data_IF_242677607734
#
_entry.id   IF_242677607734
#
_cell.length_a   1.000
_cell.length_b   1.000
_cell.length_c   1.000
_cell.angle_alpha   90.00
_cell.angle_beta   90.00
_cell.angle_gamma   90.00
#
_symmetry.space_group_name_H-M   'P 1'
#
loop_
_entity.id
_entity.type
_entity.pdbx_description
1 polymer ?
#
# COMPACT_ATOMS: atom_id res chain seq x y z
N UNK A 1 -9.14 -14.99 20.11
CA UNK A 1 -9.26 -13.61 20.22
C UNK A 1 -9.15 -13.66 21.72
N UNK A 2 -8.15 -12.85 22.18
CA UNK A 2 -8.24 -12.63 23.34
C UNK A 2 -9.26 -11.20 23.72
N UNK A 3 -9.75 -11.25 24.79
CA UNK A 3 -10.78 -10.59 25.30
C UNK A 3 -10.63 -8.74 25.07
N UNK A 4 -10.60 -8.16 24.72
CA UNK A 4 -10.35 -6.14 24.59
C UNK A 4 -10.24 -6.10 25.87
N UNK A 5 -10.60 -6.46 27.04
CA UNK A 5 -9.89 -6.17 28.57
C UNK A 5 -8.45 -6.92 28.53
N UNK A 6 -8.37 -7.95 28.38
CA UNK A 6 -6.92 -8.76 28.10
C UNK A 6 -6.13 -7.66 27.61
N UNK A 7 -6.20 -6.85 26.52
CA UNK A 7 -4.93 -6.43 25.56
C UNK A 7 -5.30 -4.91 26.36
N UNK A 8 -6.04 -4.43 26.62
CA UNK A 8 -5.78 -3.26 27.51
C UNK A 8 -5.12 -3.14 28.49
N UNK A 9 -5.44 -4.49 29.58
CA UNK A 9 -4.27 -4.42 30.52
C UNK A 9 -2.47 -4.58 30.01
N UNK A 10 -2.59 -6.09 28.87
CA UNK A 10 -1.43 -5.89 28.14
C UNK A 10 -0.60 -4.33 27.87
N UNK A 11 -1.33 -3.81 26.79
CA UNK A 11 -0.81 -2.13 27.04
C UNK A 11 -0.61 -1.66 28.20
N UNK A 12 -1.70 -1.72 29.23
CA UNK A 12 -1.35 -1.14 30.53
C UNK A 12 0.56 -1.08 31.25
N UNK A 13 0.60 -2.85 31.57
CA UNK A 13 1.50 -3.50 31.79
C UNK A 13 2.66 -2.51 31.22
N UNK A 14 2.38 -2.84 29.82
CA UNK A 14 3.56 -1.89 29.09
C UNK A 14 4.14 -0.69 29.05
N UNK A 15 3.04 0.30 29.77
CA UNK A 15 2.82 1.60 30.19
C UNK A 15 3.12 1.81 31.43
N UNK A 16 3.18 1.00 32.67
CA UNK A 16 2.83 0.99 34.10
C UNK A 16 3.55 1.90 34.30
N UNK A 17 5.30 1.39 33.90
CA UNK A 17 6.92 2.20 34.66
C UNK A 17 6.65 3.51 34.40
N UNK A 18 6.35 3.93 33.24
CA UNK A 18 5.91 5.18 32.67
C UNK A 18 5.02 6.11 33.46
N UNK A 19 4.29 5.69 33.82
CA UNK A 19 3.19 6.28 33.87
C UNK A 19 3.04 6.56 35.70
N UNK A 20 3.75 5.16 36.20
CA UNK A 20 3.99 5.70 37.27
C UNK A 20 5.25 7.16 37.84
N UNK A 21 6.11 7.28 37.13
CA UNK A 21 6.55 7.92 37.06
C UNK A 21 6.16 9.24 36.94
N UNK A 22 5.23 9.75 35.62
CA UNK A 22 4.62 10.48 35.69
C UNK A 22 3.57 11.31 36.76
N UNK A 23 3.06 10.42 37.27
CA UNK A 23 2.43 10.54 38.59
C UNK A 23 3.45 11.02 39.49
N UNK A 24 4.16 10.64 39.64
CA UNK A 24 5.33 10.84 40.61
C UNK A 24 5.74 12.35 40.48
N UNK A 25 5.91 12.85 39.42
CA UNK A 25 6.11 14.31 39.06
C UNK A 25 5.67 15.27 38.94
N UNK A 26 3.98 14.80 39.36
CA UNK A 26 2.65 15.73 39.80
C UNK A 26 1.99 15.73 38.10
N UNK A 27 2.44 14.95 37.65
CA UNK A 27 1.85 14.34 35.87
C UNK A 27 0.70 13.95 35.79
N UNK A 28 -0.02 13.85 34.64
CA UNK A 28 -1.09 12.68 34.51
C UNK A 28 -1.00 12.17 33.37
N UNK A 29 -0.37 10.42 32.73
CA UNK A 29 -0.45 9.93 31.67
C UNK A 29 -1.55 9.31 31.41
N UNK A 30 -1.84 9.29 30.29
CA UNK A 30 -2.94 8.42 29.27
C UNK A 30 -2.58 7.51 28.10
N UNK A 31 -2.70 6.32 28.01
CA UNK A 31 -2.61 5.75 26.33
C UNK A 31 -3.55 6.20 26.31
N UNK A 32 -2.99 6.23 24.59
CA UNK A 32 -3.83 7.54 23.84
C UNK A 32 -3.80 6.18 22.22
N UNK A 33 -4.19 6.56 21.36
CA UNK A 33 -4.19 6.64 19.78
C UNK A 33 -3.94 5.03 19.84
N UNK A 34 -3.36 4.85 18.98
CA UNK A 34 -3.50 3.06 17.54
C UNK A 34 -3.66 2.28 19.19
N UNK A 35 -2.74 2.06 20.66
CA UNK A 35 -2.69 1.03 21.05
C UNK A 35 -4.16 0.66 21.77
N UNK A 36 -4.84 2.06 22.19
CA UNK A 36 -6.05 1.76 22.74
C UNK A 36 -6.87 1.59 21.59
N UNK A 37 -6.95 1.49 19.93
CA UNK A 37 -8.18 1.08 19.17
C UNK A 37 -7.62 -0.31 18.90
N UNK A 38 -6.41 -0.89 18.95
CA UNK A 38 -6.05 -2.10 18.56
C UNK A 38 -6.42 -3.26 19.51
N UNK A 39 -6.34 -2.39 20.99
CA UNK A 39 -6.81 -3.25 21.96
C UNK A 39 -8.22 -3.23 21.90
N UNK A 40 -9.19 -2.10 22.13
CA UNK A 40 -10.49 -2.35 22.11
C UNK A 40 -11.20 -3.54 20.50
N UNK A 41 -10.52 -3.66 19.48
CA UNK A 41 -9.99 -4.89 18.88
C UNK A 41 -10.30 -6.36 18.61
N UNK A 42 -9.24 -6.03 20.31
CA UNK A 42 -8.74 -7.57 20.10
C UNK A 42 -7.78 -7.79 19.45
N UNK A 43 -6.89 -7.23 19.33
CA UNK A 43 -5.66 -7.17 18.80
C UNK A 43 -4.16 -6.81 19.55
N UNK A 44 -3.24 -7.48 19.63
CA UNK A 44 -1.85 -7.28 20.06
C UNK A 44 -1.38 -6.04 19.69
N UNK A 45 -0.89 -5.13 20.33
CA UNK A 45 -0.16 -3.81 19.77
C UNK A 45 1.02 -3.38 21.13
N UNK A 46 2.46 -3.39 19.90
CA UNK A 46 3.43 -3.15 21.16
C UNK A 46 3.30 -1.61 20.92
N UNK A 47 3.21 -0.72 20.14
CA UNK A 47 3.17 0.16 19.72
C UNK A 47 2.33 1.23 20.73
N UNK A 48 3.34 1.39 22.18
CA UNK A 48 2.38 2.44 22.84
C UNK A 48 2.88 3.84 22.99
N UNK A 49 1.65 4.33 22.56
CA UNK A 49 1.99 6.16 22.63
C UNK A 49 1.49 6.49 24.55
N UNK A 50 2.16 7.22 24.66
CA UNK A 50 1.03 7.91 25.83
C UNK A 50 1.50 9.41 25.75
N UNK A 51 0.01 10.11 26.49
CA UNK A 51 0.30 11.46 26.32
C UNK A 51 0.29 12.24 27.64
N UNK A 52 0.85 13.12 28.17
CA UNK A 52 1.24 13.69 29.20
C UNK A 52 0.78 14.98 29.77
N UNK A 53 0.22 15.12 30.46
CA UNK A 53 -0.39 16.33 30.94
C UNK A 53 -0.07 16.53 32.08
N UNK A 54 -0.14 18.18 32.71
CA UNK A 54 0.30 18.72 34.45
C UNK A 54 1.71 18.90 33.71
N UNK A 55 2.53 18.16 33.08
CA UNK A 55 4.02 18.42 33.20
C UNK A 55 5.06 19.23 31.94
N UNK A 56 6.12 20.12 32.09
CA UNK A 56 6.81 20.53 31.05
C UNK A 56 7.85 19.96 30.55
N UNK A 57 8.11 19.63 29.32
CA UNK A 57 9.49 18.76 28.58
C UNK A 57 10.72 18.52 29.36
N UNK A 58 11.24 18.99 30.44
CA UNK A 58 12.10 19.22 31.21
C UNK A 58 11.85 18.14 32.61
N UNK A 59 10.80 18.89 33.00
CA UNK A 59 9.97 17.86 33.77
C UNK A 59 9.65 16.44 33.67
N UNK A 60 9.40 16.14 32.62
CA UNK A 60 8.79 14.61 31.65
C UNK A 60 10.24 14.28 31.78
N UNK A 61 11.27 14.65 31.13
CA UNK A 61 12.10 14.36 30.83
C UNK A 61 13.26 13.60 32.00
N UNK A 62 13.33 14.43 33.06
CA UNK A 62 13.65 14.08 34.58
C UNK A 62 12.94 13.12 34.45
N UNK A 63 11.46 12.84 34.92
CA UNK A 63 10.81 12.20 35.28
C UNK A 63 11.06 10.37 34.57
N UNK A 64 11.21 10.51 33.27
CA UNK A 64 11.27 9.41 32.57
C UNK A 64 12.81 8.44 32.19
N UNK A 65 14.00 9.69 32.72
CA UNK A 65 15.64 9.04 32.36
C UNK A 65 15.97 8.29 33.54
N UNK A 66 15.26 7.77 34.78
CA UNK A 66 15.47 6.28 35.29
C UNK A 66 15.34 5.76 35.24
N UNK A 67 14.23 5.36 34.16
CA UNK A 67 13.69 4.16 33.32
C UNK A 67 14.36 3.48 32.38
N UNK A 68 15.08 4.46 31.43
CA UNK A 68 16.43 4.14 30.55
C UNK A 68 16.39 5.52 29.97
N UNK A 69 16.85 4.43 28.52
CA UNK A 69 17.45 5.54 27.46
C UNK A 69 15.69 6.71 27.31
N UNK A 70 16.12 7.72 27.41
CA UNK A 70 15.00 9.23 26.77
C UNK A 70 15.31 9.84 25.92
N UNK A 71 15.20 9.79 24.03
CA UNK A 71 15.40 10.69 23.43
C UNK A 71 14.31 11.68 22.76
N UNK A 72 14.32 12.84 22.99
CA UNK A 72 13.28 14.00 22.63
C UNK A 72 13.44 13.63 21.00
N UNK A 73 12.46 13.96 20.33
CA UNK A 73 11.94 13.64 18.81
C UNK A 73 11.21 14.55 18.34
N UNK A 74 12.07 15.18 17.09
CA UNK A 74 11.28 16.40 16.44
C UNK A 74 11.33 17.59 16.73
N UNK A 75 11.50 18.67 16.06
CA UNK A 75 11.90 19.71 15.89
C UNK A 75 10.88 20.66 17.29
N UNK A 76 10.18 20.41 17.51
CA UNK A 76 9.27 21.16 18.97
C UNK A 76 9.99 20.15 20.12
N UNK A 77 10.57 19.32 20.15
CA UNK A 77 10.72 18.21 21.39
C UNK A 77 9.36 17.84 21.94
N UNK A 78 7.83 17.66 21.61
CA UNK A 78 7.13 17.33 21.97
C UNK A 78 6.87 16.00 22.12
N UNK A 79 7.42 15.32 21.65
CA UNK A 79 7.59 13.66 21.83
C UNK A 79 8.95 13.17 22.41
N UNK A 80 8.62 12.44 23.39
CA UNK A 80 9.97 11.39 23.81
C UNK A 80 9.67 10.39 23.60
N UNK A 81 11.12 9.53 22.76
CA UNK A 81 11.04 8.27 22.64
C UNK A 81 11.86 7.61 23.70
N UNK A 82 11.14 6.76 24.44
CA UNK A 82 11.61 6.48 25.87
C UNK A 82 11.90 4.75 25.60
N UNK A 83 13.06 4.24 25.58
CA UNK A 83 13.56 2.84 25.41
C UNK A 83 13.40 2.15 26.99
N UNK A 84 12.73 1.48 27.51
CA UNK A 84 12.66 0.59 29.17
C UNK A 84 14.27 -0.02 29.06
N UNK A 85 14.80 -0.18 30.24
CA UNK A 85 15.97 -1.06 30.46
C UNK A 85 15.73 -2.54 30.23
N UNK A 86 13.98 -3.07 30.13
CA UNK A 86 13.73 -4.43 29.70
C UNK A 86 13.97 -4.62 28.27
N UNK A 87 14.00 -3.54 27.38
CA UNK A 87 13.56 -3.32 25.83
C UNK A 87 12.50 -3.14 25.33
N UNK A 88 11.35 -2.74 26.31
CA UNK A 88 10.18 -2.12 25.80
C UNK A 88 10.35 -0.80 25.41
N UNK A 89 9.57 -0.59 24.32
CA UNK A 89 9.82 1.01 23.72
C UNK A 89 8.68 1.85 23.37
N UNK A 90 8.28 3.21 24.02
CA UNK A 90 7.33 3.76 24.51
C UNK A 90 7.43 5.05 23.76
N UNK A 91 6.44 6.00 23.39
CA UNK A 91 6.70 6.96 22.76
C UNK A 91 5.45 7.61 23.40
N UNK A 92 6.39 9.19 24.25
CA UNK A 92 5.59 9.67 25.30
C UNK A 92 5.39 10.78 24.74
N UNK A 93 4.40 11.56 24.84
CA UNK A 93 3.99 12.66 23.72
C UNK A 93 3.35 13.89 24.86
N UNK A 94 3.78 15.26 24.36
CA UNK A 94 2.90 15.95 25.04
C UNK A 94 2.06 16.74 24.08
N UNK A 95 0.93 16.99 24.92
CA UNK A 95 -0.48 18.03 23.94
C UNK A 95 0.36 19.04 23.56
N UNK A 96 -0.68 19.35 22.20
CA UNK A 96 0.26 20.76 21.30
C UNK A 96 -1.23 21.25 20.92
N UNK A 97 -1.17 22.85 21.21
CA UNK A 97 -2.28 23.81 20.69
C UNK A 97 -2.85 23.96 19.13
N UNK A 98 -1.90 23.84 18.26
CA UNK A 98 -1.60 23.86 16.59
C UNK A 98 -0.78 23.45 15.56
N UNK A 99 -1.23 23.00 14.83
CA UNK A 99 -1.13 21.89 13.72
C UNK A 99 -0.82 22.87 12.25
N UNK A 100 -1.42 24.02 12.49
CA UNK A 100 -1.74 24.79 11.06
C UNK A 100 -0.30 25.44 10.78
N UNK A 101 0.28 24.82 9.11
CA UNK A 101 1.33 25.20 8.67
C UNK A 101 0.15 26.49 7.82
N UNK A 102 0.60 27.94 8.12
CA UNK A 102 0.51 28.84 7.76
C UNK A 102 1.16 28.37 5.73
N UNK A 103 -0.09 28.83 5.06
CA UNK A 103 0.41 28.46 3.22
C UNK A 103 1.27 29.08 2.97
N UNK A 104 2.88 28.75 2.53
CA UNK A 104 4.15 29.02 1.98
C UNK A 104 5.24 29.02 3.43
N UNK A 105 4.82 28.83 4.53
CA UNK A 105 5.88 28.75 5.73
C UNK A 105 6.10 27.28 6.19
N UNK A 106 7.19 26.96 6.11
CA UNK A 106 7.80 25.73 6.47
C UNK A 106 7.79 25.53 8.10
N UNK A 107 6.47 25.11 7.86
CA UNK A 107 6.13 24.56 9.39
C UNK A 107 6.79 24.96 10.95
N UNK A 108 6.49 26.53 11.57
CA UNK A 108 6.38 27.04 12.86
C UNK A 108 5.04 25.26 13.79
N UNK A 109 6.51 24.83 13.86
CA UNK A 109 5.84 23.51 15.22
C UNK A 109 5.23 24.49 16.15
N UNK A 110 4.30 24.10 16.81
CA UNK A 110 3.65 24.72 17.98
C UNK A 110 4.32 23.88 18.91
N UNK A 111 4.86 25.08 20.03
CA UNK A 111 5.12 24.51 21.08
C UNK A 111 4.09 23.55 22.15
N UNK A 112 4.77 22.50 22.85
CA UNK A 112 4.13 21.84 24.12
C UNK A 112 3.13 22.99 25.02
N UNK A 113 1.53 22.38 24.82
CA UNK A 113 0.84 23.10 26.13
C UNK A 113 0.21 21.99 26.94
N UNK A 114 0.99 22.03 28.01
CA UNK A 114 0.51 20.61 29.47
C UNK A 114 -0.25 20.86 29.74
N UNK A 115 -0.98 22.24 29.51
CA UNK A 115 -2.23 22.60 30.35
C UNK A 115 -3.43 22.50 29.32
N UNK A 116 -3.37 21.94 28.22
CA UNK A 116 -4.41 20.90 26.95
C UNK A 116 -4.98 20.29 28.05
N UNK A 117 -6.88 20.49 28.09
CA UNK A 117 -7.31 18.99 28.73
C UNK A 117 -7.78 17.96 27.97
N UNK A 118 -7.33 16.38 28.36
CA UNK A 118 -7.53 15.66 27.10
C UNK A 118 -8.85 15.56 26.12
N UNK A 119 -9.85 16.13 26.79
CA UNK A 119 -10.54 16.46 25.48
C UNK A 119 -10.06 17.20 24.01
N UNK A 120 -9.98 18.70 24.66
CA UNK A 120 -8.84 19.60 23.68
C UNK A 120 -7.96 19.07 22.54
N UNK A 121 -6.83 18.16 23.59
CA UNK A 121 -6.05 17.57 22.68
C UNK A 121 -6.34 16.40 21.63
N UNK A 122 -7.83 15.33 22.40
CA UNK A 122 -8.22 14.05 21.36
C UNK A 122 -9.07 14.96 20.55
N UNK A 123 -9.33 16.55 20.19
CA UNK A 123 -10.26 16.92 19.49
C UNK A 123 -9.55 17.30 17.87
N UNK A 124 -7.67 17.12 18.22
CA UNK A 124 -6.99 17.93 16.91
C UNK A 124 -6.88 16.11 16.66
N UNK A 125 -7.17 14.84 17.03
CA UNK A 125 -6.71 13.72 16.40
C UNK A 125 -7.73 13.83 14.77
N UNK A 126 -7.32 12.24 13.94
CA UNK A 126 -7.85 12.80 13.01
C UNK A 126 -9.64 11.76 12.87
N UNK A 127 -9.45 11.14 13.36
CA UNK A 127 -10.77 10.43 13.48
C UNK A 127 -10.92 9.60 15.31
N UNK A 128 -12.38 9.81 15.39
CA UNK A 128 -12.83 9.55 17.07
C UNK A 128 -12.59 7.96 17.64
N UNK A 129 -12.22 7.12 16.30
CA UNK A 129 -11.76 5.70 16.65
C UNK A 129 -10.16 6.06 17.24
N UNK A 130 -9.35 6.54 17.10
CA UNK A 130 -7.63 7.10 17.35
C UNK A 130 -7.91 8.51 18.38
N UNK A 131 -9.26 8.61 18.67
CA UNK A 131 -9.27 9.78 19.84
C UNK A 131 -9.70 9.25 21.07
N UNK A 132 -9.43 7.73 21.11
CA UNK A 132 -9.74 7.12 22.66
C UNK A 132 -8.58 7.13 23.85
N UNK A 133 -8.38 6.99 24.86
CA UNK A 133 -7.40 7.18 25.87
C UNK A 133 -7.93 6.32 27.23
N UNK A 134 -6.97 5.81 27.46
CA UNK A 134 -6.86 5.01 28.54
C UNK A 134 -6.21 5.39 29.82
N UNK A 135 -6.75 5.40 31.58
CA UNK A 135 -6.50 5.76 32.28
C UNK A 135 -5.50 5.11 32.86
N UNK A 136 -4.14 5.18 33.80
CA UNK A 136 -3.36 4.64 34.27
C UNK A 136 -4.67 3.43 35.12
N UNK A 137 -5.42 3.72 35.57
CA UNK A 137 -6.51 2.83 36.75
C UNK A 137 -7.33 1.72 35.33
N UNK A 138 -7.31 1.77 33.55
CA UNK A 138 -8.22 0.97 33.05
C UNK A 138 -9.61 1.58 32.27
N UNK A 139 -9.51 3.03 32.84
CA UNK A 139 -10.57 3.77 32.44
C UNK A 139 -10.52 4.13 31.37
N UNK A 140 -11.74 3.94 30.38
CA UNK A 140 -11.66 4.21 28.77
C UNK A 140 -12.19 5.93 28.77
N UNK A 141 -11.31 7.17 28.33
CA UNK A 141 -12.05 8.07 28.09
C UNK A 141 -12.31 8.50 26.70
N UNK A 142 -13.56 8.57 26.46
CA UNK A 142 -14.14 8.72 24.98
C UNK A 142 -15.28 9.67 25.09
N UNK A 143 -14.47 11.15 24.44
CA UNK A 143 -15.12 12.50 24.28
C UNK A 143 -15.83 12.56 23.03
N UNK A 144 -15.90 11.58 21.88
CA UNK A 144 -15.86 11.76 20.71
C UNK A 144 -16.73 10.66 20.26
N UNK A 145 -17.46 9.62 21.09
CA UNK A 145 -17.97 8.34 20.27
C UNK A 145 -17.56 7.55 19.66
N UNK A 146 -15.91 7.52 20.05
CA UNK A 146 -14.96 6.61 19.19
C UNK A 146 -15.24 4.86 19.03
N UNK A 147 -15.73 5.06 20.85
CA UNK A 147 -16.20 3.51 20.58
C UNK A 147 -17.19 3.11 19.89
N UNK A 148 -18.07 3.56 19.91
CA UNK A 148 -19.20 3.10 19.19
C UNK A 148 -19.14 3.16 17.56
N UNK A 149 -18.34 3.85 17.17
CA UNK A 149 -18.01 4.26 15.74
C UNK A 149 -17.18 3.10 15.40
N UNK A 150 -16.16 2.60 16.53
CA UNK A 150 -15.42 1.17 15.97
C UNK A 150 -16.30 0.23 16.15
N UNK A 151 -16.99 -0.10 17.52
CA UNK A 151 -18.12 -1.07 17.15
C UNK A 151 -18.68 -0.98 15.87
N UNK A 152 -19.14 -0.21 15.16
CA UNK A 152 -19.98 0.55 13.93
C UNK A 152 -19.34 -0.09 12.71
N UNK A 153 -17.98 -0.38 12.65
CA UNK A 153 -16.95 -0.38 11.57
C UNK A 153 -17.12 1.40 10.92
N UNK A 154 -17.45 2.59 11.78
CA UNK A 154 -17.60 3.95 10.85
C UNK A 154 -16.04 4.36 11.36
N UNK A 155 -15.88 5.38 9.81
CA UNK A 155 -14.52 6.42 10.07
C UNK A 155 -15.10 7.80 10.41
N UNK A 156 -15.50 8.25 11.54
CA UNK A 156 -15.88 9.88 11.46
C UNK A 156 -14.59 10.73 12.47
N UNK A 157 -14.73 12.00 11.39
CA UNK A 157 -13.87 12.34 12.14
C UNK A 157 -13.95 13.65 13.58
N UNK A 158 -13.44 13.90 14.12
CA UNK A 158 -13.32 14.18 15.46
C UNK A 158 -14.02 15.28 15.35
N UNK A 159 -13.28 16.71 15.33
CA UNK A 159 -13.64 18.12 14.90
C UNK A 159 -13.25 18.85 13.77
N UNK A 160 -13.91 20.02 13.55
CA UNK A 160 -13.13 20.84 12.42
C UNK A 160 -11.85 21.00 11.90
N UNK A 161 -10.90 20.23 13.12
CA UNK A 161 -9.22 20.14 13.06
C UNK A 161 -8.73 19.30 11.83
N UNK A 162 -9.82 18.30 11.34
CA UNK A 162 -9.44 17.99 10.36
C UNK A 162 -8.87 18.26 9.24
N UNK A 163 -9.78 19.61 9.04
CA UNK A 163 -9.48 20.25 7.55
C UNK A 163 -7.73 20.83 7.75
N UNK A 164 -7.59 20.84 8.89
CA UNK A 164 -5.57 21.20 8.94
C UNK A 164 -4.57 20.41 8.53
N UNK A 165 -5.00 19.11 8.40
CA UNK A 165 -3.95 18.31 7.09
C UNK A 165 -5.30 17.59 6.11
N UNK A 166 -5.41 18.03 5.23
CA UNK A 166 -5.85 17.15 4.21
C UNK A 166 -5.60 15.85 4.07
N UNK A 167 -4.04 15.39 3.90
CA UNK A 167 -3.85 14.45 4.00
C UNK A 167 -4.44 12.86 4.63
N UNK A 168 -5.58 14.04 6.33
CA UNK A 168 -6.18 13.04 6.61
C UNK A 168 -7.56 12.57 5.73
N UNK A 169 -7.88 12.85 4.58
CA UNK A 169 -8.53 12.20 3.99
C UNK A 169 -7.57 10.63 2.76
N UNK A 170 -6.60 10.89 2.80
CA UNK A 170 -5.74 9.62 2.15
C UNK A 170 -5.93 9.08 3.85
N UNK A 171 -5.53 8.82 4.41
CA UNK A 171 -5.43 8.54 5.39
C UNK A 171 -7.10 7.79 5.87
N UNK A 172 -7.78 8.19 5.84
CA UNK A 172 -9.03 7.67 5.86
C UNK A 172 -9.07 6.62 5.22
N UNK A 173 -9.15 6.54 3.40
CA UNK A 173 -8.75 5.65 2.76
C UNK A 173 -7.97 4.25 2.94
N UNK A 174 -6.71 4.78 3.60
CA UNK A 174 -5.94 3.41 4.09
C UNK A 174 -6.90 2.76 5.47
N UNK A 175 -7.18 3.61 6.04
CA UNK A 175 -7.62 2.88 7.37
C UNK A 175 -8.92 2.05 7.08
N UNK A 176 -9.79 3.00 6.46
CA UNK A 176 -10.96 2.06 5.51
C UNK A 176 -10.41 0.67 4.69
N UNK A 177 -9.21 0.56 4.43
CA UNK A 177 -8.75 -0.48 3.67
C UNK A 177 -8.54 -1.50 4.87
N UNK A 178 -7.31 -1.04 5.97
CA UNK A 178 -7.13 -1.74 6.92
C UNK A 178 -8.03 -2.57 7.80
N UNK A 179 -9.29 -1.99 8.41
CA UNK A 179 -10.30 -2.02 9.12
C UNK A 179 -11.12 -2.85 8.46
N UNK A 180 -11.49 -2.70 7.18
CA UNK A 180 -13.14 -2.77 6.70
C UNK A 180 -14.41 -1.81 6.51
N UNK A 181 -13.66 -0.74 7.52
CA UNK A 181 -14.52 0.52 7.95
C UNK A 181 -15.14 1.31 6.67
N UNK A 182 -16.60 1.67 7.19
CA UNK A 182 -16.97 2.31 6.32
C UNK A 182 -17.30 4.14 6.66
N UNK A 183 -16.81 5.32 5.52
CA UNK A 183 -17.30 6.39 5.69
C UNK A 183 -17.93 7.05 6.31
N UNK A 184 -18.00 8.05 7.00
CA UNK A 184 -19.00 8.46 7.85
C UNK A 184 -19.52 9.53 6.88
N UNK A 185 -21.15 9.75 6.37
CA UNK A 185 -21.40 10.87 5.66
C UNK A 185 -21.03 12.20 5.83
N UNK A 186 -21.08 12.60 6.92
CA UNK A 186 -21.02 14.01 7.35
C UNK A 186 -18.99 14.69 7.12
N UNK A 187 -18.51 13.18 7.51
CA UNK A 187 -17.48 12.65 6.98
C UNK A 187 -16.57 13.34 5.35
N UNK A 188 -17.53 11.99 5.17
CA UNK A 188 -17.40 12.53 3.57
C UNK A 188 -17.70 14.05 3.00
N UNK A 189 -18.98 14.59 3.72
CA UNK A 189 -18.81 16.02 2.72
C UNK A 189 -18.19 16.95 3.28
N UNK A 190 -17.13 16.40 4.41
CA UNK A 190 -16.06 17.29 4.84
C UNK A 190 -14.44 16.82 4.20
N UNK A 191 -14.44 15.80 3.92
CA UNK A 191 -13.86 15.38 2.82
C UNK A 191 -13.43 15.95 1.13
N UNK A 192 -15.21 15.81 0.84
CA UNK A 192 -14.89 16.75 -0.42
C UNK A 192 -14.45 17.82 -0.58
N UNK A 193 -14.91 19.21 0.94
CA UNK A 193 -14.52 20.67 0.95
C UNK A 193 -13.37 20.83 0.81
N UNK A 194 -12.26 19.36 1.35
CA UNK A 194 -10.87 19.90 1.00
C UNK A 194 -10.18 19.33 -0.11
N UNK A 195 -10.89 18.84 -0.93
CA UNK A 195 -10.43 18.38 -2.44
C UNK A 195 -9.42 19.71 -2.97
N UNK A 196 -9.77 20.66 -3.02
CA UNK A 196 -9.01 21.85 -3.52
C UNK A 196 -7.37 22.10 -2.66
N UNK A 197 -7.48 22.04 -1.92
CA UNK A 197 -5.83 21.60 -0.79
C UNK A 197 -5.25 20.56 -0.92
N UNK A 198 -5.38 19.39 -2.28
CA UNK A 198 -4.87 18.47 -2.36
C UNK A 198 -3.35 18.55 -2.81
N UNK A 199 -3.50 20.27 -3.60
CA UNK A 199 -2.53 20.51 -4.43
C UNK A 199 -1.33 20.62 -3.32
N UNK A 200 -1.52 20.71 -2.31
CA UNK A 200 -0.33 21.64 -1.13
C UNK A 200 0.66 20.23 -0.57
N UNK A 201 -0.04 19.04 -1.15
CA UNK A 201 0.07 17.68 -0.49
C UNK A 201 1.58 16.89 -1.06
N UNK A 202 2.87 17.06 -0.20
CA UNK A 202 3.70 16.70 -0.79
C UNK A 202 3.39 15.35 -0.89
N UNK A 203 4.49 14.50 -2.64
CA UNK A 203 4.22 12.91 -3.48
C UNK A 203 4.41 12.58 -2.17
N UNK A 204 5.32 12.34 -1.20
CA UNK A 204 6.42 11.26 -0.56
C UNK A 204 4.55 10.88 0.44
N UNK A 205 4.15 12.03 0.96
CA UNK A 205 3.14 11.81 1.88
C UNK A 205 1.86 11.15 1.60
N UNK A 206 1.59 11.53 0.07
CA UNK A 206 0.13 10.82 -0.73
C UNK A 206 0.79 9.65 -0.70
N UNK A 207 2.36 9.21 -1.50
CA UNK A 207 2.73 7.41 -1.86
C UNK A 207 2.86 7.11 -0.44
N UNK A 208 3.23 7.32 1.18
CA UNK A 208 3.30 6.89 2.12
C UNK A 208 1.70 5.92 2.83
N UNK A 209 0.68 6.97 2.17
CA UNK A 209 -0.80 6.34 2.69
C UNK A 209 -1.20 5.76 1.28
N UNK A 210 -1.19 5.30 0.16
CA UNK A 210 -1.12 4.53 -0.75
C UNK A 210 -0.23 3.01 -0.69
N UNK A 211 0.71 3.26 -0.18
CA UNK A 211 1.78 2.06 0.27
C UNK A 211 0.92 1.12 1.62
N UNK A 212 0.51 2.28 2.38
CA UNK A 212 -0.60 1.50 3.51
C UNK A 212 -1.74 0.68 2.85
N UNK A 213 -2.55 1.17 2.19
CA UNK A 213 -3.77 0.77 1.29
C UNK A 213 -3.41 -0.34 0.54
N UNK A 214 -2.60 -0.35 -0.26
CA UNK A 214 -2.18 -1.71 -1.05
C UNK A 214 -0.87 -2.39 0.08
N UNK A 215 -0.58 -2.54 1.11
CA UNK A 215 -0.62 -3.81 2.37
C UNK A 215 -1.64 -3.97 2.98
N UNK A 216 -2.85 -3.37 3.09
CA UNK A 216 -4.05 -3.37 4.17
C UNK A 216 -5.28 -5.07 3.41
N UNK A 217 -6.09 -5.06 4.33
CA UNK A 217 -6.66 -6.28 4.68
C UNK A 217 -7.83 -6.20 3.87
N UNK A 218 -8.54 -5.30 3.26
CA UNK A 218 -9.65 -4.89 2.37
C UNK A 218 -9.38 -3.48 1.90
N UNK A 219 -8.68 -3.73 0.65
CA UNK A 219 -8.74 -2.66 -0.16
C UNK A 219 -9.79 -2.25 -0.86
N UNK A 220 -10.98 -2.64 -1.20
CA UNK A 220 -12.20 -2.18 -1.56
C UNK A 220 -12.64 -1.36 -0.61
N UNK A 221 -12.72 -1.69 0.71
CA UNK A 221 -12.92 -0.38 1.37
C UNK A 221 -12.31 0.84 1.66
N UNK A 222 -11.22 0.78 0.96
CA UNK A 222 -10.36 2.04 0.56
C UNK A 222 -11.13 2.80 -0.44
N UNK A 223 -11.41 1.86 -1.57
CA UNK A 223 -11.57 2.83 -2.60
C UNK A 223 -12.52 2.75 -2.90
N UNK A 224 -14.13 2.14 -2.07
CA UNK A 224 -15.32 2.91 -1.81
C UNK A 224 -15.10 4.13 -0.65
N UNK A 225 -13.81 4.55 0.24
CA UNK A 225 -13.68 5.81 0.89
C UNK A 225 -13.39 6.85 0.00
N UNK A 226 -12.12 6.35 -1.03
CA UNK A 226 -12.02 6.94 -2.41
C UNK A 226 -12.91 7.76 -2.84
N UNK A 227 -13.60 7.45 -3.85
CA UNK A 227 -15.17 7.48 -4.20
C UNK A 227 -15.85 8.52 -3.59
N UNK A 228 -16.49 8.06 -1.84
CA UNK A 228 -17.41 8.60 -1.51
C UNK A 228 -16.75 10.16 -0.58
N UNK A 229 -15.24 10.19 -0.23
CA UNK A 229 -14.86 11.54 0.22
C UNK A 229 -14.12 12.32 -1.49
N UNK A 230 -15.01 11.86 -2.78
CA UNK A 230 -15.05 12.86 -3.72
C UNK A 230 -13.27 12.83 -4.36
N UNK A 231 -12.38 12.45 -3.54
CA UNK A 231 -10.90 12.31 -3.89
C UNK A 231 -10.68 11.54 -5.14
N UNK A 232 -11.88 10.65 -5.56
CA UNK A 232 -11.47 9.88 -6.76
C UNK A 232 -10.79 10.84 -8.17
N UNK A 233 -11.29 11.78 -7.98
CA UNK A 233 -11.20 13.21 -9.13
C UNK A 233 -9.80 13.58 -9.16
N UNK A 234 -9.37 13.39 -8.36
CA UNK A 234 -7.76 13.08 -7.95
C UNK A 234 -6.76 12.29 -9.11
N UNK A 235 -7.83 11.62 -9.29
CA UNK A 235 -6.93 9.77 -10.21
C UNK A 235 -8.13 9.65 -11.65
N UNK A 236 -7.31 10.97 -12.36
CA UNK A 236 -8.51 10.51 -13.19
C UNK A 236 -8.55 9.41 -14.43
N UNK A 237 -7.27 8.84 -14.04
CA UNK A 237 -7.09 7.12 -14.61
C UNK A 237 -7.90 6.22 -14.16
N UNK A 238 -8.29 6.59 -13.04
CA UNK A 238 -9.44 5.78 -11.71
C UNK A 238 -10.64 5.88 -11.57
N UNK A 239 -11.15 7.45 -11.86
CA UNK A 239 -12.16 8.27 -11.77
C UNK A 239 -12.96 7.74 -13.39
N UNK A 240 -11.80 7.54 -14.37
CA UNK A 240 -12.56 6.62 -15.62
C UNK A 240 -13.38 5.31 -15.81
N UNK A 241 -12.68 4.55 -14.84
CA UNK A 241 -13.63 3.00 -14.59
C UNK A 241 -15.02 3.43 -14.49
N UNK A 242 -15.40 4.45 -13.77
CA UNK A 242 -16.79 4.48 -13.49
C UNK A 242 -17.86 4.53 -14.77
N UNK A 243 -18.46 3.70 -14.26
CA UNK A 243 -19.32 3.56 -15.72
C UNK A 243 -19.14 2.89 -17.05
N UNK A 244 -18.10 2.88 -16.97
CA UNK A 244 -17.62 1.79 -18.06
C UNK A 244 -18.10 0.37 -18.27
N UNK A 245 -18.81 0.19 -19.03
CA UNK A 245 -19.98 -1.18 -19.60
C UNK A 245 -19.04 -2.05 -19.41
N UNK A 246 -19.43 -3.16 -18.53
CA UNK A 246 -19.04 -4.77 -19.08
C UNK A 246 -20.36 -5.41 -19.57
N UNK A 247 -19.27 -6.42 -20.42
CA UNK A 247 -20.26 -7.63 -20.52
C UNK A 247 -20.97 -8.81 -19.13
N UNK A 248 -22.36 -8.78 -18.99
CA UNK A 248 -23.22 -8.94 -17.28
C UNK A 248 -23.07 -10.58 -17.50
N UNK A 249 -22.79 -11.16 -18.74
CA UNK A 249 -22.41 -12.59 -18.64
C UNK A 249 -21.06 -12.94 -17.62
N UNK A 250 -20.14 -12.48 -18.40
CA UNK A 250 -18.76 -12.39 -17.72
C UNK A 250 -18.09 -11.85 -16.41
N UNK A 251 -18.95 -10.51 -16.21
CA UNK A 251 -18.66 -9.24 -15.44
C UNK A 251 -20.02 -9.17 -14.35
N UNK A 252 -20.68 -9.98 -13.95
CA UNK A 252 -21.75 -9.59 -12.97
C UNK A 252 -21.99 -8.58 -11.38
N UNK A 253 -20.70 -8.59 -11.59
CA UNK A 253 -20.96 -7.45 -10.56
C UNK A 253 -20.47 -6.27 -11.17
N UNK A 254 -20.89 -5.69 -11.83
CA UNK A 254 -20.71 -4.38 -12.47
C UNK A 254 -19.81 -3.68 -13.62
N UNK A 255 -19.79 -2.37 -13.17
CA UNK A 255 -18.83 -1.86 -14.32
C UNK A 255 -17.31 -2.12 -13.92
N UNK A 256 -16.38 -1.64 -14.69
CA UNK A 256 -15.12 -1.67 -14.62
C UNK A 256 -14.12 -1.13 -12.72
N UNK A 257 -14.89 -0.17 -12.36
CA UNK A 257 -14.41 0.07 -11.49
C UNK A 257 -14.96 -0.58 -10.35
N UNK A 258 -16.25 -1.18 -9.87
CA UNK A 258 -16.70 -1.96 -8.96
C UNK A 258 -15.98 -3.61 -9.94
N UNK A 259 -15.49 -4.12 -10.60
CA UNK A 259 -15.05 -5.13 -11.25
C UNK A 259 -13.50 -4.87 -10.47
N UNK A 260 -12.57 -4.01 -10.59
CA UNK A 260 -11.52 -3.35 -9.91
C UNK A 260 -11.07 -3.52 -8.61
N UNK A 261 -12.10 -2.97 -7.88
CA UNK A 261 -12.30 -2.68 -6.68
C UNK A 261 -12.58 -4.52 -5.89
N UNK A 262 -13.44 -5.09 -6.29
CA UNK A 262 -13.23 -6.66 -6.39
C UNK A 262 -11.81 -7.29 -6.55
N UNK A 263 -11.20 -6.95 -7.56
CA UNK A 263 -10.13 -7.62 -8.22
C UNK A 263 -9.08 -7.01 -6.74
N UNK A 264 -8.83 -6.08 -6.41
CA UNK A 264 -8.13 -5.64 -5.53
C UNK A 264 -8.39 -6.22 -4.28
N UNK A 265 -9.34 -6.29 -3.74
CA UNK A 265 -9.62 -7.49 -2.17
C UNK A 265 -9.43 -8.82 -2.40
N UNK A 266 -9.46 -9.66 -3.93
CA UNK A 266 -9.08 -11.00 -4.15
C UNK A 266 -7.52 -11.03 -4.62
N UNK A 267 -7.20 -9.80 -4.83
CA UNK A 267 -5.34 -9.55 -4.46
C UNK A 267 -5.11 -9.73 -2.97
N UNK A 268 -5.68 -9.11 -2.75
CA UNK A 268 -5.14 -8.45 -0.82
C UNK A 268 -5.59 -10.42 -0.44
N UNK A 269 -6.23 -11.10 -0.44
CA UNK A 269 -6.79 -12.30 -0.23
C UNK A 269 -5.82 -13.48 -0.45
N UNK A 270 -5.42 -13.42 -1.81
CA UNK A 270 -4.48 -14.38 -2.38
C UNK A 270 -2.94 -14.35 -1.67
N UNK A 271 -2.66 -12.65 -1.82
CA UNK A 271 -1.81 -11.97 -0.94
C UNK A 271 -1.86 -13.10 0.30
N UNK A 272 -2.47 -12.71 1.48
CA UNK A 272 -2.56 -13.37 2.62
C UNK A 272 -2.57 -14.98 2.37
N UNK A 273 -3.34 -15.51 1.82
CA UNK A 273 -3.41 -17.27 1.47
C UNK A 273 -1.93 -17.80 1.02
N UNK A 274 -1.32 -17.04 -0.22
CA UNK A 274 0.36 -17.01 -0.19
C UNK A 274 1.35 -16.88 0.85
N UNK A 275 0.70 -16.14 2.22
CA UNK A 275 2.09 -15.71 2.73
C UNK A 275 2.67 -15.03 2.51
N UNK A 276 2.20 -13.72 1.46
CA UNK A 276 2.97 -13.12 0.72
C UNK A 276 3.72 -12.20 1.54
N UNK A 277 5.30 -11.68 1.13
CA UNK A 277 5.45 -10.45 2.01
C UNK A 277 4.99 -8.88 1.67
N UNK A 278 5.41 -7.96 2.29
CA UNK A 278 4.65 -6.48 2.22
C UNK A 278 4.65 -6.30 0.68
N UNK A 279 6.25 -6.19 0.19
CA UNK A 279 6.57 -5.48 -1.12
C UNK A 279 5.38 -6.56 -2.11
N UNK A 280 5.97 -7.55 -2.00
CA UNK A 280 5.05 -8.60 -3.06
C UNK A 280 3.78 -8.69 -2.68
N UNK A 281 3.49 -7.93 -1.61
CA UNK A 281 1.71 -7.82 -1.66
C UNK A 281 1.35 -6.49 -2.55
N UNK A 282 2.13 -5.31 -1.92
CA UNK A 282 1.77 -3.90 -2.79
C UNK A 282 1.86 -4.22 -3.65
N UNK A 283 2.97 -4.83 -4.65
CA UNK A 283 2.96 -4.99 -6.31
C UNK A 283 2.08 -5.86 -6.95
N UNK A 284 1.42 -6.70 -6.16
CA UNK A 284 -0.08 -7.50 -6.77
C UNK A 284 -1.13 -6.57 -6.67
N UNK A 285 -1.28 -6.04 -5.47
CA UNK A 285 -2.86 -5.17 -5.08
C UNK A 285 -2.32 -3.79 -6.00
N UNK A 286 -1.48 -3.45 -6.42
CA UNK A 286 -1.11 -2.30 -7.17
C UNK A 286 -1.16 -2.37 -8.60
N UNK A 287 -0.72 -3.70 -9.07
CA UNK A 287 -1.25 -4.36 -10.34
C UNK A 287 -2.50 -4.66 -10.77
N UNK A 288 -3.40 -5.10 -9.08
CA UNK A 288 -4.64 -5.47 -9.67
C UNK A 288 -5.24 -3.99 -9.63
N UNK A 289 -5.59 -2.61 -8.99
CA UNK A 289 -5.53 -1.62 -9.33
C UNK A 289 -5.57 -1.29 -10.57
N UNK A 290 -4.23 -1.30 -11.62
CA UNK A 290 -3.94 -1.23 -12.67
C UNK A 290 -4.54 -1.87 -13.54
N UNK A 291 -5.02 -3.15 -13.99
CA UNK A 291 -4.68 -4.36 -14.85
C UNK A 291 -5.86 -3.24 -15.98
N UNK A 292 -6.52 -3.06 -15.44
CA UNK A 292 -7.93 -2.55 -16.53
C UNK A 292 -8.36 -1.22 -16.83
N UNK A 293 -6.96 -0.63 -16.64
CA UNK A 293 -7.24 0.85 -17.02
C UNK A 293 -7.25 1.70 -18.36
N UNK A 294 -6.94 0.68 -19.28
CA UNK A 294 -6.99 0.62 -20.75
C UNK A 294 -8.56 0.50 -21.05
N UNK A 295 -9.43 -0.13 -20.60
CA UNK A 295 -10.94 0.03 -20.77
C UNK A 295 -11.89 0.65 -21.16
N UNK A 296 -11.87 2.00 -20.33
CA UNK A 296 -12.40 3.06 -21.25
C UNK A 296 -12.21 3.43 -22.29
N UNK A 297 -10.95 3.50 -22.69
CA UNK A 297 -10.44 3.97 -24.35
C UNK A 297 -10.67 3.18 -25.25
N UNK A 298 -10.86 2.02 -25.09
CA UNK A 298 -10.71 0.43 -25.66
C UNK A 298 -12.01 -0.35 -25.81
N UNK A 299 -13.07 -0.05 -25.22
CA UNK A 299 -14.17 -0.02 -24.81
C UNK A 299 -15.56 0.12 -26.46
N UNK A 300 -15.71 -1.13 -26.84
CA UNK A 300 -16.80 -1.10 -27.91
C UNK A 300 -17.92 -1.87 -27.81
N UNK A 301 -18.75 -1.22 -28.54
CA UNK A 301 -20.52 -1.67 -28.74
C UNK A 301 -20.93 -2.13 -30.12
N UNK A 302 -20.54 -3.46 -30.07
CA UNK A 302 -20.81 -3.92 -31.68
C UNK A 302 -21.25 -5.29 -31.60
N UNK A 303 -22.20 -5.42 -32.36
CA UNK A 303 -23.48 -6.14 -32.38
C UNK A 303 -24.40 -6.79 -30.77
N UNK A 304 -24.75 -5.72 -30.15
CA UNK A 304 -24.57 -5.97 -29.18
C UNK A 304 -24.00 -6.72 -28.00
N UNK A 305 -23.03 -6.73 -28.46
CA UNK A 305 -21.37 -7.23 -27.79
C UNK A 305 -20.83 -6.08 -27.16
N UNK A 306 -20.22 -5.98 -25.62
CA UNK A 306 -19.63 -5.06 -25.34
C UNK A 306 -17.98 -5.56 -25.36
N UNK A 307 -17.26 -5.46 -25.73
CA UNK A 307 -15.69 -5.59 -25.75
C UNK A 307 -14.25 -4.49 -25.58
N UNK A 308 -13.48 -5.11 -25.14
CA UNK A 308 -12.32 -4.27 -24.74
C UNK A 308 -11.10 -4.72 -25.38
N UNK A 309 -10.94 -4.65 -26.37
CA UNK A 309 -9.48 -5.62 -27.60
C UNK A 309 -7.95 -4.56 -27.22
N UNK A 310 -7.27 -4.95 -26.54
CA UNK A 310 -6.15 -4.67 -26.09
C UNK A 310 -5.79 -3.59 -25.31
N UNK A 311 -7.01 -3.83 -24.17
CA UNK A 311 -7.28 -3.13 -22.75
C UNK A 311 -5.63 -2.91 -22.17
N UNK A 312 -5.01 -4.02 -22.09
CA UNK A 312 -3.79 -4.65 -21.23
C UNK A 312 -2.94 -3.55 -22.33
N UNK A 313 -2.33 -3.43 -23.05
CA UNK A 313 -1.37 -2.51 -23.95
C UNK A 313 -2.00 -0.99 -23.73
N UNK A 314 -2.85 -0.97 -23.97
CA UNK A 314 -3.69 0.75 -23.88
C UNK A 314 -3.56 0.94 -22.89
N UNK A 315 -3.65 0.33 -21.23
CA UNK A 315 -3.42 0.75 -19.91
C UNK A 315 -2.36 0.36 -19.23
N UNK A 316 -1.44 0.28 -20.03
CA UNK A 316 0.04 0.20 -19.10
C UNK A 316 0.59 1.36 -19.15
N UNK A 317 0.54 3.04 -20.36
CA UNK A 317 0.89 4.19 -20.07
C UNK A 317 -0.01 4.80 -18.50
N UNK A 318 -0.81 4.56 -19.06
CA UNK A 318 -2.09 5.04 -17.73
C UNK A 318 -1.63 4.34 -16.66
N UNK A 319 -1.26 3.49 -16.39
CA UNK A 319 -0.35 2.95 -15.08
C UNK A 319 -0.14 3.25 -14.72
N UNK A 320 1.16 3.41 -15.41
CA UNK A 320 2.19 4.40 -15.53
C UNK A 320 1.94 6.01 -15.02
N UNK A 321 1.33 6.70 -15.80
CA UNK A 321 0.86 7.87 -15.51
C UNK A 321 0.04 7.55 -13.62
N UNK A 322 -0.59 6.71 -13.39
CA UNK A 322 -1.74 7.18 -11.53
C UNK A 322 -0.56 6.64 -11.11
N UNK A 323 0.40 5.65 -11.20
CA UNK A 323 1.45 5.23 -9.92
C UNK A 323 2.38 6.57 -10.06
N UNK A 324 3.11 7.34 -11.34
CA UNK A 324 3.69 8.47 -11.05
C UNK A 324 3.14 9.88 -10.26
N UNK A 325 1.47 9.97 -10.42
CA UNK A 325 0.48 10.76 -9.77
C UNK A 325 0.13 10.43 -8.40
N UNK A 326 0.42 9.04 -8.12
CA UNK A 326 0.47 8.38 -6.31
C UNK A 326 2.11 8.68 -5.63
N UNK A 327 2.62 9.02 -6.53
CA UNK A 327 4.18 9.25 -5.74
C UNK A 327 4.86 7.81 -5.77
N UNK A 328 4.67 6.59 -6.71
CA UNK A 328 5.43 5.35 -6.48
C UNK A 328 6.65 5.57 -7.04
N UNK A 329 7.80 5.20 -6.49
CA UNK A 329 9.31 4.39 -6.83
C UNK A 329 9.27 3.88 -8.04
N UNK A 330 10.36 4.29 -8.78
CA UNK A 330 10.54 3.45 -9.87
C UNK A 330 10.62 2.06 -9.81
N UNK A 331 11.11 1.66 -8.98
CA UNK A 331 11.04 0.15 -9.01
C UNK A 331 10.23 -0.79 -8.51
N UNK A 332 8.73 0.09 -7.77
CA UNK A 332 7.41 -0.48 -7.67
C UNK A 332 7.18 -0.35 -9.54
N UNK A 333 7.10 1.17 -9.86
CA UNK A 333 6.55 1.27 -11.39
C UNK A 333 6.63 -0.47 -12.43
N UNK A 334 8.13 -0.75 -12.21
CA UNK A 334 9.19 -1.32 -13.12
C UNK A 334 8.24 -3.17 -12.83
N UNK A 335 7.92 -3.03 -11.59
CA UNK A 335 7.27 -4.81 -11.22
C UNK A 335 5.91 -4.58 -11.31
N UNK A 336 5.24 -3.23 -11.24
CA UNK A 336 4.13 -3.60 -11.92
C UNK A 336 3.57 -3.06 -13.30
N UNK A 337 4.04 -2.69 -14.32
CA UNK A 337 3.80 -2.05 -15.28
C UNK A 337 3.92 -3.84 -16.24
N UNK A 338 4.68 -4.80 -16.04
CA UNK A 338 4.89 -5.88 -16.71
C UNK A 338 3.35 -6.92 -16.57
N UNK A 339 2.98 -6.78 -15.29
CA UNK A 339 1.78 -7.54 -14.77
C UNK A 339 0.78 -7.08 -15.29
N UNK A 340 0.81 -5.84 -15.45
CA UNK A 340 -0.44 -4.87 -16.03
C UNK A 340 -0.53 -5.26 -18.04
N UNK A 341 0.10 -5.24 -18.54
CA UNK A 341 0.48 -5.53 -19.84
C UNK A 341 -0.05 -6.76 -20.05
N UNK A 342 0.48 -7.90 -19.32
CA UNK A 342 0.67 -9.40 -19.49
C UNK A 342 -0.14 -10.19 -19.14
N UNK A 343 -1.37 -9.39 -18.34
CA UNK A 343 -2.37 -10.44 -17.79
C UNK A 343 -3.56 -11.24 -18.36
N UNK A 344 -3.67 -10.77 -19.65
CA UNK A 344 -4.40 -10.97 -20.73
C UNK A 344 -3.80 -12.25 -20.99
N UNK A 345 -2.68 -12.76 -21.09
CA UNK A 345 -1.41 -13.71 -22.16
C UNK A 345 -1.27 -15.15 -21.41
N UNK A 346 -2.59 -15.35 -20.63
CA UNK A 346 -3.13 -16.74 -20.03
C UNK A 346 -4.17 -17.39 -21.12
N UNK A 347 -4.61 -16.48 -21.99
CA UNK A 347 -5.70 -16.73 -23.26
C UNK A 347 -4.66 -17.81 -24.27
N UNK A 348 -3.65 -17.64 -24.31
CA UNK A 348 -2.55 -18.09 -24.99
C UNK A 348 -2.10 -19.63 -24.61
N UNK A 349 -1.76 -20.36 -25.20
CA UNK A 349 -1.81 -22.05 -25.16
C UNK A 349 -0.41 -22.35 -24.16
N UNK A 350 0.27 -22.67 -23.28
CA UNK A 350 1.48 -22.51 -22.40
C UNK A 350 1.73 -23.86 -23.63
N UNK A 351 3.39 -23.45 -23.39
CA UNK A 351 4.01 -24.42 -23.98
C UNK A 351 5.55 -24.08 -23.21
N UNK A 352 6.51 -24.51 -23.64
CA UNK A 352 7.89 -24.28 -23.04
C UNK A 352 8.33 -22.67 -23.59
N UNK A 353 8.66 -22.19 -24.89
CA UNK A 353 8.95 -21.24 -25.51
C UNK A 353 7.88 -19.80 -24.89
N UNK A 354 6.72 -20.42 -25.16
CA UNK A 354 5.81 -19.18 -24.77
C UNK A 354 5.84 -18.74 -23.27
N UNK A 355 6.17 -19.59 -22.32
CA UNK A 355 6.28 -19.60 -20.80
C UNK A 355 7.68 -19.03 -20.82
N UNK A 356 8.62 -19.33 -21.69
CA UNK A 356 9.77 -18.64 -20.95
C UNK A 356 9.84 -17.22 -21.39
N UNK A 357 9.46 -17.40 -22.98
CA UNK A 357 8.98 -15.26 -23.32
C UNK A 357 7.88 -14.43 -22.51
N UNK A 358 7.27 -15.70 -21.80
CA UNK A 358 6.46 -14.71 -20.86
C UNK A 358 7.45 -14.13 -20.15
N UNK A 359 7.83 -15.17 -19.20
CA UNK A 359 8.87 -15.00 -17.85
C UNK A 359 10.03 -13.93 -18.50
N UNK A 360 10.25 -13.85 -19.67
CA UNK A 360 11.03 -12.61 -19.83
C UNK A 360 10.67 -11.59 -20.06
N UNK A 361 9.59 -11.01 -20.39
CA UNK A 361 8.61 -9.94 -20.70
C UNK A 361 8.23 -9.58 -19.05
N UNK A 362 7.82 -10.09 -18.44
CA UNK A 362 7.29 -9.97 -16.62
C UNK A 362 8.84 -9.45 -15.91
N UNK A 363 9.89 -9.77 -16.56
CA UNK A 363 10.76 -9.26 -15.39
C UNK A 363 11.04 -7.72 -15.77
N UNK A 364 11.09 -7.32 -14.40
CA UNK A 364 11.59 -7.60 -13.17
C UNK A 364 10.40 -8.38 -12.08
N UNK A 365 9.31 -8.08 -12.78
CA UNK A 365 8.09 -9.10 -11.96
C UNK A 365 8.10 -10.52 -12.66
N UNK A 366 7.59 -11.62 -11.82
CA UNK A 366 8.09 -13.04 -11.56
C UNK A 366 6.42 -13.58 -11.97
N UNK A 367 6.71 -14.76 -12.79
CA UNK A 367 5.27 -15.60 -13.31
C UNK A 367 4.57 -16.00 -11.98
N UNK A 368 4.76 -15.97 -10.85
CA UNK A 368 3.85 -16.37 -9.88
C UNK A 368 3.43 -14.85 -9.09
N UNK A 369 3.62 -13.82 -9.42
CA UNK A 369 2.84 -12.64 -9.58
C UNK A 369 1.93 -12.60 -10.86
N UNK A 370 2.71 -12.67 -11.75
CA UNK A 370 1.43 -12.79 -12.41
C UNK A 370 0.30 -13.57 -12.82
N UNK A 371 0.64 -14.78 -12.61
CA UNK A 371 -0.22 -16.31 -12.16
C UNK A 371 -1.44 -15.20 -11.23
N UNK A 372 -0.83 -15.05 -9.68
CA UNK A 372 -2.00 -14.15 -8.98
C UNK A 372 -2.73 -12.90 -9.11
N UNK A 373 -2.09 -12.40 -10.07
CA UNK A 373 -2.86 -11.15 -10.30
C UNK A 373 -4.16 -12.01 -11.83
N UNK A 374 -3.77 -12.90 -12.17
CA UNK A 374 -4.44 -13.68 -12.96
C UNK A 374 -5.71 -14.06 -12.55
N UNK A 375 -5.17 -14.88 -11.18
CA UNK A 375 -6.37 -15.21 -10.28
C UNK A 375 -7.55 -14.18 -9.65
N UNK A 376 -6.37 -12.81 -9.43
CA UNK A 376 -7.32 -12.12 -8.96
C UNK A 376 -8.55 -11.70 -9.98
N UNK A 377 -8.22 -11.39 -11.08
CA UNK A 377 -8.74 -11.09 -12.08
C UNK A 377 -9.77 -11.50 -11.98
N UNK A 378 -9.51 -13.08 -11.85
CA UNK A 378 -10.90 -14.38 -12.25
C UNK A 378 -11.53 -14.26 -11.18
N UNK A 379 -11.33 -14.10 -9.90
CA UNK A 379 -12.06 -14.49 -8.97
C UNK A 379 -12.36 -13.33 -8.46
N UNK A 380 -12.17 -11.78 -8.26
CA UNK A 380 -13.13 -10.54 -7.96
C UNK A 380 -14.18 -10.65 -9.39
N UNK A 381 -14.75 -11.25 -9.73
CA UNK A 381 -16.15 -11.38 -10.33
C UNK A 381 -17.57 -12.10 -9.53
N UNK A 382 -17.86 -11.80 -8.05
CA UNK A 382 -18.93 -11.91 -7.51
C UNK A 382 -20.30 -12.15 -8.31
N UNK A 383 -20.94 -13.08 -8.59
CA UNK A 383 -21.40 -14.48 -7.62
C UNK A 383 -20.75 -15.47 -8.42
N UNK A 384 -19.77 -15.29 -9.03
CA UNK A 384 -19.04 -16.33 -10.05
C UNK A 384 -17.76 -16.86 -8.82
N UNK A 385 -17.58 -18.44 -9.06
CA UNK A 385 -16.43 -18.82 -8.08
C UNK A 385 -15.49 -18.44 -8.47
N UNK A 386 -14.33 -18.27 -7.25
CA UNK A 386 -12.95 -18.02 -7.67
C UNK A 386 -12.18 -19.21 -8.80
N UNK A 387 -11.40 -18.83 -9.39
CA UNK A 387 -10.58 -19.74 -10.80
C UNK A 387 -8.99 -19.01 -10.63
N UNK A 388 -8.47 -19.86 -11.36
CA UNK A 388 -6.81 -19.45 -11.59
C UNK A 388 -6.70 -19.51 -12.96
N UNK A 389 -7.33 -19.32 -14.06
CA UNK A 389 -6.73 -19.09 -15.44
C UNK A 389 -5.06 -19.60 -15.74
N UNK A 390 -4.25 -19.05 -14.85
CA UNK A 390 -2.77 -19.21 -15.02
C UNK A 390 -1.96 -20.63 -14.46
N UNK A 391 -3.11 -21.05 -13.65
CA UNK A 391 -2.43 -22.61 -12.74
C UNK A 391 -1.39 -23.30 -13.72
N UNK A 392 -1.77 -23.69 -15.01
CA UNK A 392 -1.20 -24.30 -16.11
C UNK A 392 -0.06 -23.61 -16.20
N UNK A 393 0.06 -22.45 -16.89
CA UNK A 393 1.25 -21.99 -17.16
C UNK A 393 2.43 -21.76 -15.98
N UNK A 394 1.77 -21.67 -14.49
CA UNK A 394 2.56 -21.50 -13.65
C UNK A 394 3.33 -23.08 -13.38
N UNK A 395 2.53 -24.23 -13.50
CA UNK A 395 3.18 -25.56 -13.82
C UNK A 395 4.32 -25.39 -14.24
N UNK A 396 4.08 -24.87 -15.62
CA UNK A 396 5.27 -25.27 -16.66
C UNK A 396 6.07 -24.38 -16.48
N UNK A 397 6.07 -22.95 -15.86
CA UNK A 397 6.95 -22.46 -15.14
C UNK A 397 7.94 -22.57 -14.12
N UNK A 398 7.21 -23.81 -13.02
CA UNK A 398 8.11 -24.12 -12.10
C UNK A 398 8.53 -25.55 -12.93
N UNK A 399 8.30 -26.11 -13.82
CA UNK A 399 9.28 -27.48 -14.50
C UNK A 399 10.05 -26.65 -15.24
N UNK A 400 10.13 -25.84 -15.73
CA UNK A 400 11.21 -24.92 -16.48
C UNK A 400 12.00 -24.10 -15.55
N UNK A 401 11.71 -24.09 -14.40
CA UNK A 401 12.39 -23.67 -13.38
C UNK A 401 12.41 -21.72 -13.83
N UNK A 402 11.75 -21.45 -14.29
CA UNK A 402 11.38 -19.80 -14.39
C UNK A 402 10.17 -19.30 -13.78
N UNK A 403 9.57 -20.21 -12.75
CA UNK A 403 8.18 -18.66 -12.25
C UNK A 403 9.06 -17.49 -11.43
N UNK A 404 10.26 -18.06 -10.52
CA UNK A 404 10.83 -16.86 -10.14
C UNK A 404 11.86 -15.54 -10.93
N UNK A 405 12.07 -16.05 -11.99
CA UNK A 405 13.41 -15.69 -12.35
C UNK A 405 13.08 -15.91 -14.18
N UNK A 406 13.41 -15.04 -15.34
CA UNK A 406 13.30 -15.49 -16.65
C UNK A 406 14.89 -16.13 -16.27
N UNK A 407 15.09 -16.63 -17.37
CA UNK A 407 15.81 -17.94 -17.81
C UNK A 407 17.75 -16.80 -18.11
N UNK A 408 18.24 -17.20 -17.42
CA UNK A 408 19.69 -16.49 -17.36
C UNK A 408 20.34 -16.71 -19.16
N UNK A 409 21.04 -15.57 -19.47
CA UNK A 409 21.55 -15.42 -20.81
C UNK A 409 22.68 -16.35 -20.93
N UNK A 410 22.42 -17.30 -22.13
CA UNK A 410 23.85 -18.64 -22.10
C UNK A 410 24.97 -17.28 -23.11
N UNK A 411 24.60 -16.68 -23.94
CA UNK A 411 25.60 -15.68 -24.55
C UNK A 411 26.02 -14.46 -23.50
N UNK A 412 26.99 -14.61 -23.08
CA UNK A 412 27.79 -13.08 -22.10
C UNK A 412 28.46 -12.03 -23.11
N UNK A 413 28.34 -10.79 -22.56
CA UNK A 413 29.04 -9.85 -22.97
C UNK A 413 30.45 -10.31 -23.31
N UNK A 414 31.21 -10.59 -22.22
CA UNK A 414 32.31 -11.06 -22.20
C UNK A 414 32.88 -12.23 -23.03
N UNK A 415 32.60 -13.25 -23.48
CA UNK A 415 32.12 -14.42 -24.57
C UNK A 415 32.46 -13.49 -25.79
N UNK A 416 31.78 -12.50 -26.22
CA UNK A 416 31.68 -11.56 -27.77
C UNK A 416 32.97 -10.64 -27.74
N UNK A 417 33.26 -10.37 -26.34
CA UNK A 417 34.76 -9.47 -26.62
C UNK A 417 35.90 -10.57 -26.68
N UNK A 418 35.76 -11.74 -25.94
CA UNK A 418 36.92 -12.87 -26.58
C UNK A 418 36.68 -13.29 -27.75
N UNK A 419 35.79 -13.11 -28.18
CA UNK A 419 35.47 -13.77 -29.79
C UNK A 419 35.82 -13.00 -30.68
N UNK A 420 36.62 -11.29 -30.48
CA UNK A 420 36.77 -10.36 -31.38
C UNK A 420 35.95 -9.37 -31.56
N UNK A 421 34.54 -9.11 -30.92
CA UNK A 421 33.33 -7.98 -31.17
C UNK A 421 34.36 -7.21 -30.36
N UNK A 422 34.32 -5.26 -30.88
CA UNK A 422 34.04 -4.47 -30.44
C UNK A 422 33.26 -3.91 -29.28
N UNK A 423 33.40 -3.62 -27.99
CA UNK A 423 32.53 -3.08 -27.16
C UNK A 423 31.36 -1.72 -27.62
N UNK A 424 30.26 -2.00 -27.83
CA UNK A 424 29.58 -0.63 -27.91
C UNK A 424 27.86 -1.14 -28.91
N UNK A 425 26.75 -0.45 -28.98
CA UNK A 425 25.15 -0.38 -29.24
C UNK A 425 25.03 -2.15 -30.48
N UNK A 426 25.91 -2.38 -30.78
CA UNK A 426 25.85 -3.49 -31.93
C UNK A 426 26.23 -5.16 -31.14
N UNK A 427 27.75 -5.00 -30.31
CA UNK A 427 27.33 -5.69 -29.25
C UNK A 427 25.87 -6.49 -28.66
N UNK A 428 25.86 -4.80 -28.29
CA UNK A 428 24.16 -5.43 -27.42
C UNK A 428 23.05 -5.61 -28.10
N UNK A 429 23.13 -5.68 -29.52
CA UNK A 429 21.85 -6.40 -30.39
C UNK A 429 22.03 -7.36 -30.60
N UNK A 430 23.46 -8.23 -31.29
CA UNK A 430 23.47 -9.22 -30.52
C UNK A 430 23.42 -10.13 -29.53
N UNK A 431 23.87 -9.66 -28.31
CA UNK A 431 23.52 -10.65 -27.40
C UNK A 431 21.23 -10.54 -26.87
N UNK A 432 21.08 -9.01 -27.75
CA UNK A 432 19.63 -9.20 -27.36
C UNK A 432 19.29 -10.40 -28.15
N UNK A 433 19.46 -10.35 -29.70
CA UNK A 433 19.04 -11.59 -30.45
C UNK A 433 19.55 -13.15 -30.31
N UNK A 434 20.79 -12.94 -29.09
CA UNK A 434 21.09 -14.01 -29.01
C UNK A 434 20.07 -14.69 -27.85
N UNK A 435 19.49 -13.87 -27.06
CA UNK A 435 18.41 -13.99 -26.01
C UNK A 435 17.22 -14.61 -26.39
N UNK A 436 16.68 -13.63 -27.49
CA UNK A 436 15.57 -14.12 -28.41
C UNK A 436 15.50 -15.88 -28.56
N UNK A 437 16.82 -15.73 -29.42
CA UNK A 437 16.86 -17.24 -29.90
C UNK A 437 16.71 -18.35 -28.72
N UNK A 438 17.52 -17.78 -27.60
CA UNK A 438 17.60 -18.96 -26.77
C UNK A 438 16.27 -19.17 -25.96
N UNK A 439 15.68 -18.05 -25.78
CA UNK A 439 13.80 -18.25 -25.78
C UNK A 439 12.96 -19.10 -27.20
N UNK A 440 13.73 -19.33 -27.83
CA UNK A 440 12.82 -19.76 -28.89
C UNK A 440 13.91 -21.31 -29.38
N UNK A 441 14.74 -22.05 -27.80
CA UNK A 441 15.29 -23.10 -28.30
C UNK A 441 16.33 -23.57 -29.12
N UNK A 442 16.29 -22.13 -30.10
CA UNK A 442 17.80 -22.34 -31.39
C UNK A 442 18.90 -22.68 -30.42
N UNK A 443 18.99 -22.98 -29.09
CA UNK A 443 20.37 -23.81 -28.52
C UNK A 443 20.22 -23.68 -27.25
N UNK A 444 21.42 -24.41 -26.59
CA UNK A 444 20.72 -25.26 -25.16
C UNK A 444 22.05 -24.55 -24.45
N UNK A 445 23.32 -24.15 -25.26
CA UNK A 445 24.32 -23.82 -24.43
C UNK A 445 25.28 -22.96 -24.54
N UNK A 446 25.59 -22.61 -23.72
CA UNK A 446 26.88 -21.29 -23.99
C UNK A 446 27.64 -21.28 -25.70
N UNK A 447 28.34 -22.47 -25.62
CA UNK A 447 29.09 -22.54 -26.42
C UNK A 447 27.79 -22.73 -28.00
N UNK A 448 26.74 -23.25 -27.98
CA UNK A 448 25.93 -23.33 -29.45
C UNK A 448 25.80 -21.99 -29.49
N UNK A 449 25.38 -21.14 -28.42
CA UNK A 449 25.22 -19.59 -28.43
C UNK A 449 26.03 -18.29 -29.30
N UNK A 450 27.15 -19.04 -28.82
CA UNK A 450 28.25 -18.32 -29.31
C UNK A 450 28.51 -18.36 -30.76
N UNK A 451 28.40 -20.14 -31.30
CA UNK A 451 28.64 -20.23 -32.50
C UNK A 451 27.33 -20.19 -33.19
N UNK A 452 25.80 -19.71 -32.73
CA UNK A 452 25.01 -18.85 -33.68
C UNK A 452 25.65 -17.57 -33.77
N UNK A 453 26.13 -17.01 -32.82
CA UNK A 453 25.97 -15.26 -32.53
C UNK A 453 27.35 -15.11 -33.88
N UNK A 454 28.34 -15.92 -34.16
CA UNK A 454 29.58 -15.94 -34.85
C UNK A 454 28.99 -16.17 -36.49
N UNK A 455 27.91 -16.90 -36.71
CA UNK A 455 27.43 -17.75 -37.83
C UNK A 455 26.54 -15.89 -37.86
N UNK A 456 25.81 -15.76 -37.23
CA UNK A 456 24.37 -15.07 -37.93
C UNK A 456 24.78 -13.45 -37.65
N UNK A 457 25.96 -12.95 -37.15
CA UNK A 457 25.92 -11.79 -36.68
C UNK A 457 27.62 -11.38 -36.83
N UNK A 458 28.37 -12.37 -37.76
CA UNK A 458 30.29 -11.82 -37.90
C UNK A 458 30.91 -10.26 -38.02
N UNK A 459 32.14 -10.68 -36.85
CA UNK A 459 32.31 -9.20 -36.19
C UNK A 459 33.04 -8.27 -37.49
N UNK A 460 32.58 -7.52 -37.57
CA UNK A 460 33.85 -6.61 -38.64
C UNK A 460 35.10 -6.72 -37.99
N UNK A 461 36.18 -6.94 -38.51
CA UNK A 461 37.69 -7.33 -38.78
C UNK A 461 37.67 -5.42 -38.36
#
# INVERSE_FOLDING_TARGET
MTQPAEQIEAALALARPALERIAAAGGYGLLVGGAVRDALLGRPNSDIDIEVYGLGPAELAAALSPLGSAHAVGRSFGVIKLQLADGVALDVALPQRRSRPVAGARGTIAAPDPTLTPREASARRDFTINALAITAEGELLDFWGGADDLRQGRLRHVSDSFGDDPLRVLRAVQFSARFGFQLDPGTAALCRSLLPQAQGIASERIWGEWQKWASARHPMAGLRTLDASGWLALYPELAALQGCQQPPEYHPEGDVWMHTCYVCESAAAIAEREGLGDEARRTLVLAALCHDLGKPATTTHERGRIRSPGHAEAGAPLAEALLARMGAFAHVVAQVLPLVREHMSHFEKPRARTVRRLAARLAPATMEQWAQLVEADRSGRPPLPPENPAATFLAYARDLAVAIAPPQPLLTGRALLAAGYAPGPALGAVLRAAYEAQLDERFATPEEALGWALAAYPAER
#
